data_IF_432702950202
#
_entry.id   IF_432702950202
#
_cell.length_a   1.000
_cell.length_b   1.000
_cell.length_c   1.000
_cell.angle_alpha   90.00
_cell.angle_beta   90.00
_cell.angle_gamma   90.00
#
_symmetry.space_group_name_H-M   'P 1'
#
loop_
_entity.id
_entity.type
_entity.pdbx_description
1 polymer ?
#
# COMPACT_ATOMS: atom_id res chain seq x y z
N UNK A 1 20.33 -7.85 -16.78
CA UNK A 1 19.95 -6.33 -17.05
C UNK A 1 18.24 -6.35 -16.35
N UNK A 2 18.22 -5.75 -15.52
CA UNK A 2 17.00 -5.60 -14.94
C UNK A 2 15.74 -4.81 -15.54
N UNK A 3 14.69 -6.01 -15.12
CA UNK A 3 13.73 -5.42 -16.20
C UNK A 3 12.98 -4.37 -15.73
N UNK A 4 13.09 -4.03 -14.44
CA UNK A 4 12.52 -3.32 -13.69
C UNK A 4 13.36 -2.12 -13.52
N UNK A 5 12.58 -0.85 -13.37
CA UNK A 5 13.74 0.58 -12.45
C UNK A 5 12.92 0.78 -11.08
N UNK A 6 13.56 0.30 -10.10
CA UNK A 6 13.66 0.53 -8.77
C UNK A 6 13.96 1.93 -8.53
N UNK A 7 14.65 2.52 -8.94
CA UNK A 7 14.96 3.55 -8.97
C UNK A 7 14.10 4.99 -8.63
N UNK A 8 12.63 4.45 -9.33
CA UNK A 8 11.42 5.08 -8.99
C UNK A 8 10.52 4.75 -7.52
N UNK A 9 11.00 3.77 -7.05
CA UNK A 9 10.37 3.03 -5.98
C UNK A 9 9.65 4.15 -5.10
N UNK A 10 8.73 3.31 -4.62
CA UNK A 10 7.72 4.37 -3.76
C UNK A 10 6.78 3.40 -3.12
N UNK A 11 6.16 4.38 -1.22
CA UNK A 11 5.47 3.79 -0.58
C UNK A 11 4.22 4.36 -0.99
N UNK A 12 3.07 3.69 -1.24
CA UNK A 12 1.67 4.43 -0.94
C UNK A 12 0.64 3.69 -0.13
N UNK A 13 -0.21 4.99 0.60
CA UNK A 13 -1.80 4.19 1.06
C UNK A 13 -2.85 4.67 0.20
N UNK A 14 -3.88 3.66 0.34
CA UNK A 14 -5.07 3.93 -0.48
C UNK A 14 -6.42 3.91 0.70
N UNK A 15 -6.49 5.55 1.25
CA UNK A 15 -7.19 5.62 2.44
C UNK A 15 -8.96 5.58 1.66
N UNK A 16 -9.31 5.10 2.17
CA UNK A 16 -11.03 4.91 2.13
C UNK A 16 -11.82 5.77 3.08
N UNK A 17 -12.27 7.08 2.48
CA UNK A 17 -12.82 8.41 3.07
C UNK A 17 -14.25 7.97 3.93
N UNK A 18 -14.54 7.16 3.81
CA UNK A 18 -15.57 6.68 4.39
C UNK A 18 -15.30 5.86 5.54
N UNK A 19 -14.81 4.45 5.30
CA UNK A 19 -14.46 4.12 6.51
C UNK A 19 -13.40 3.90 7.38
N UNK A 20 -12.58 5.21 7.00
CA UNK A 20 -11.03 5.52 6.91
C UNK A 20 -10.06 4.86 7.01
N UNK A 21 -10.07 3.32 6.67
CA UNK A 21 -9.64 2.23 6.26
C UNK A 21 -8.43 2.56 5.38
N UNK A 22 -7.74 1.45 5.65
CA UNK A 22 -6.27 2.06 4.63
C UNK A 22 -5.33 0.83 4.17
N UNK A 23 -5.04 0.78 3.43
CA UNK A 23 -4.07 -0.25 2.35
C UNK A 23 -3.09 0.40 2.01
N UNK A 24 -2.26 -0.46 2.43
CA UNK A 24 -0.62 0.30 2.30
C UNK A 24 0.26 -0.55 0.68
N UNK A 25 1.02 -0.08 0.01
CA UNK A 25 1.09 -0.95 -1.24
C UNK A 25 2.92 -0.26 -1.23
N UNK A 26 3.88 -0.91 -2.49
CA UNK A 26 4.53 -0.46 -3.24
C UNK A 26 4.58 -0.41 -4.53
N UNK A 27 5.35 0.96 -5.64
CA UNK A 27 5.39 1.04 -7.01
C UNK A 27 6.49 1.61 -7.22
N UNK A 28 6.78 0.98 -8.76
CA UNK A 28 8.33 2.08 -9.77
C UNK A 28 6.82 3.17 -10.49
N UNK A 29 5.68 2.81 -10.56
CA UNK A 29 4.94 3.77 -11.26
C UNK A 29 4.77 5.28 -10.45
N UNK A 30 4.32 5.96 -11.36
CA UNK A 30 3.54 7.03 -10.54
C UNK A 30 2.22 6.65 -10.04
N UNK A 31 1.68 7.71 -9.10
CA UNK A 31 0.44 6.76 -8.16
C UNK A 31 -0.90 6.83 -8.70
N UNK A 32 -1.01 7.90 -9.49
CA UNK A 32 -2.06 8.06 -10.48
C UNK A 32 -2.31 6.38 -11.73
N UNK A 33 -1.19 6.23 -11.99
CA UNK A 33 -0.91 4.97 -12.56
C UNK A 33 -1.36 3.84 -11.86
N UNK A 34 -0.55 3.86 -10.73
CA UNK A 34 -0.95 2.65 -9.66
C UNK A 34 -2.49 2.79 -9.28
N UNK A 35 -2.65 4.22 -8.98
CA UNK A 35 -4.17 3.66 -8.42
C UNK A 35 -5.04 3.64 -9.57
N UNK A 36 -5.20 3.86 -10.81
CA UNK A 36 -6.06 3.39 -12.00
C UNK A 36 -6.08 1.60 -12.25
N UNK A 37 -4.64 1.18 -11.73
CA UNK A 37 -4.59 -0.60 -11.74
C UNK A 37 -5.26 -1.01 -10.70
N UNK A 38 -5.03 -0.62 -9.66
CA UNK A 38 -6.42 -0.94 -8.77
C UNK A 38 -7.59 -0.52 -9.05
N UNK A 39 -8.14 0.38 -9.16
CA UNK A 39 -9.60 0.43 -9.72
C UNK A 39 -10.02 -0.38 -11.14
N UNK A 40 -9.01 -0.98 -11.83
CA UNK A 40 -9.12 -1.58 -12.80
C UNK A 40 -9.30 -2.79 -12.33
N UNK A 41 -8.67 -3.43 -11.50
CA UNK A 41 -8.99 -4.78 -10.95
C UNK A 41 -9.95 -4.69 -10.32
N UNK A 42 -10.12 -3.74 -9.26
CA UNK A 42 -11.31 -4.27 -8.59
C UNK A 42 -12.68 -4.44 -9.47
N UNK A 43 -12.68 -2.99 -10.29
CA UNK A 43 -13.58 -3.66 -11.67
C UNK A 43 -14.18 -4.84 -11.99
N UNK A 44 -12.79 -5.23 -12.44
CA UNK A 44 -12.94 -7.02 -13.04
C UNK A 44 -13.46 -7.88 -12.48
N UNK A 45 -12.84 -7.58 -11.04
CA UNK A 45 -13.15 -8.87 -9.78
C UNK A 45 -14.52 -8.57 -9.43
N UNK A 46 -15.04 -7.53 -9.41
CA UNK A 46 -16.33 -7.37 -8.91
C UNK A 46 -17.39 -8.22 -10.02
N UNK A 47 -17.15 -7.12 -11.18
CA UNK A 47 -18.05 -7.86 -12.76
C UNK A 47 -17.84 -8.93 -12.92
N UNK A 48 -17.15 -10.05 -12.72
CA UNK A 48 -16.71 -11.61 -12.83
C UNK A 48 -18.03 -11.96 -11.41
N UNK A 49 -17.51 -11.19 -10.46
CA UNK A 49 -18.18 -12.61 -9.13
C UNK A 49 -19.33 -11.36 -7.97
N UNK A 50 -19.85 -10.44 -8.20
CA UNK A 50 -20.77 -9.78 -7.43
C UNK A 50 -20.41 -9.63 -6.27
N UNK A 51 -19.69 -10.49 -5.10
CA UNK A 51 -19.22 -10.38 -4.20
C UNK A 51 -17.95 -11.55 -3.89
N UNK A 52 -16.49 -10.88 -4.32
CA UNK A 52 -15.54 -11.62 -3.58
C UNK A 52 -15.54 -12.69 -2.35
N UNK A 53 -14.81 -13.58 -2.97
CA UNK A 53 -14.46 -14.60 -1.43
C UNK A 53 -13.63 -14.07 -0.80
N UNK A 54 -12.46 -13.27 -1.33
CA UNK A 54 -11.60 -12.08 -0.66
C UNK A 54 -11.87 -10.84 -0.37
N UNK A 55 -12.63 -10.48 0.07
CA UNK A 55 -12.61 -9.11 -0.32
C UNK A 55 -11.67 -7.87 1.00
N UNK A 56 -10.32 -8.34 0.66
CA UNK A 56 -9.78 -7.56 1.38
C UNK A 56 -8.53 -6.44 0.59
N UNK A 57 -7.58 -6.41 0.93
CA UNK A 57 -6.48 -5.43 0.40
C UNK A 57 -7.11 -4.35 -0.15
N UNK A 58 -6.73 -3.94 -1.50
CA UNK A 58 -6.91 -2.32 -2.33
C UNK A 58 -8.68 -2.56 -2.48
N UNK A 59 -9.12 -3.90 -2.68
CA UNK A 59 -10.72 -3.93 -2.58
C UNK A 59 -11.24 -3.41 -1.89
N UNK A 60 -11.34 -3.58 -0.48
CA UNK A 60 -11.87 -2.99 0.10
C UNK A 60 -11.57 -1.67 0.30
N UNK A 61 -10.62 -1.15 0.75
CA UNK A 61 -10.29 0.41 0.56
C UNK A 61 -11.05 0.94 -0.76
N UNK A 62 -11.59 0.54 -1.50
CA UNK A 62 -12.20 1.06 -3.20
C UNK A 62 -13.65 0.79 -3.15
N UNK A 63 -14.06 -0.19 -2.58
CA UNK A 63 -15.04 -0.37 -2.23
C UNK A 63 -16.71 0.36 -2.04
N UNK A 64 -16.07 1.56 -1.34
CA UNK A 64 -17.27 2.47 -1.03
C UNK A 64 -17.38 3.65 -2.18
N UNK A 65 -16.11 3.73 -3.12
CA UNK A 65 -16.28 4.70 -3.62
C UNK A 65 -15.73 5.94 -3.99
N UNK A 66 -15.01 6.22 -2.23
CA UNK A 66 -14.65 7.74 -2.07
C UNK A 66 -13.09 7.24 -1.13
N UNK A 67 -11.96 7.56 -2.12
CA UNK A 67 -10.49 7.23 -1.68
C UNK A 67 -10.03 8.06 -2.25
N UNK A 68 -8.78 8.22 -1.74
CA UNK A 68 -7.41 8.90 -2.49
C UNK A 68 -6.32 7.98 -1.91
N UNK A 69 -5.38 8.30 -2.98
CA UNK A 69 -3.72 7.97 -2.87
C UNK A 69 -2.91 8.67 -2.63
N UNK A 70 -2.05 8.45 -1.44
CA UNK A 70 -1.15 9.25 -0.66
C UNK A 70 0.14 8.56 -0.87
N UNK A 71 1.15 9.44 -1.04
CA UNK A 71 2.29 9.19 -1.05
C UNK A 71 3.35 9.23 0.61
N UNK A 72 3.39 8.03 0.85
CA UNK A 72 4.42 7.67 1.94
C UNK A 72 5.47 7.93 2.34
N UNK A 73 6.59 7.53 1.11
CA UNK A 73 8.00 7.61 1.07
C UNK A 73 8.61 6.93 -0.30
N UNK A 74 9.51 8.06 -0.64
CA UNK A 74 9.96 7.48 -1.96
C UNK A 74 11.32 7.02 -1.56
N UNK A 75 11.36 5.81 -2.04
CA UNK A 75 12.73 4.98 -1.55
C UNK A 75 13.04 4.30 -2.75
N UNK A 76 14.02 4.95 -3.63
CA UNK A 76 15.00 4.88 -4.60
C UNK A 76 15.25 3.43 -4.22
N UNK A 77 15.45 2.52 -5.18
CA UNK A 77 16.27 1.39 -4.30
C UNK A 77 16.87 0.27 -5.61
N UNK A 78 17.40 -0.71 -5.57
CA UNK A 78 17.68 -1.54 -6.50
C UNK A 78 16.94 -2.78 -6.92
N UNK A 79 16.21 -3.15 -5.52
CA UNK A 79 15.45 -4.50 -6.12
C UNK A 79 14.14 -4.22 -5.38
N UNK A 80 12.95 -5.30 -5.89
CA UNK A 80 12.24 -5.59 -5.37
C UNK A 80 11.88 -5.95 -3.58
N UNK A 81 12.97 -6.72 -3.27
CA UNK A 81 12.89 -7.02 -1.56
C UNK A 81 12.92 -5.70 -0.87
N UNK A 82 13.83 -5.11 -1.35
CA UNK A 82 14.22 -3.82 -0.66
C UNK A 82 12.93 -3.26 -0.46
N UNK A 83 12.46 -3.19 -1.70
CA UNK A 83 10.98 -1.93 -1.58
C UNK A 83 9.85 -2.92 -0.32
N UNK A 84 10.07 -4.14 -0.77
CA UNK A 84 8.79 -4.52 0.21
C UNK A 84 9.07 -4.54 1.64
N UNK A 85 10.48 -4.66 1.72
CA UNK A 85 10.85 -4.71 3.31
C UNK A 85 10.51 -2.82 4.00
N UNK A 86 10.73 -1.82 3.13
CA UNK A 86 9.51 -0.49 3.69
C UNK A 86 8.60 -0.52 3.33
N UNK A 87 8.06 -1.20 2.60
CA UNK A 87 6.32 -1.39 2.77
C UNK A 87 6.03 -2.03 4.19
N UNK A 88 6.61 -3.48 4.38
CA UNK A 88 6.23 -3.55 5.84
C UNK A 88 6.25 -2.72 6.83
N UNK A 89 7.18 -1.75 6.56
CA UNK A 89 7.62 -0.89 8.11
C UNK A 89 6.15 -0.20 8.27
N UNK A 90 6.14 0.38 6.68
CA UNK A 90 5.02 1.73 6.60
C UNK A 90 3.70 0.97 7.08
N UNK A 91 3.13 -0.25 6.68
CA UNK A 91 2.11 -1.77 6.94
C UNK A 91 1.98 -1.36 8.91
N UNK A 92 2.72 -1.43 9.38
CA UNK A 92 3.31 -1.49 10.91
C UNK A 92 2.81 -0.02 11.49
N UNK A 93 3.41 1.00 10.85
CA UNK A 93 3.41 2.25 11.08
C UNK A 93 1.97 3.02 10.60
N UNK A 94 1.01 2.77 9.97
CA UNK A 94 -0.08 3.18 9.87
C UNK A 94 -0.86 2.38 10.82
N UNK A 95 -0.60 0.88 11.04
CA UNK A 95 -1.93 0.21 12.19
C UNK A 95 -1.74 0.72 13.05
N UNK A 96 -0.72 1.95 13.74
CA UNK A 96 -0.40 2.44 14.66
C UNK A 96 -1.58 3.62 14.75
N UNK A 97 -2.60 4.04 13.88
CA UNK A 97 -3.73 4.78 13.28
C UNK A 97 -4.83 4.81 13.04
N UNK A 98 -4.68 3.54 12.20
CA UNK A 98 -5.74 3.27 10.93
C UNK A 98 -6.19 1.73 10.81
N UNK A 99 -6.89 0.98 10.39
CA UNK A 99 -7.34 -0.31 10.20
C UNK A 99 -6.70 -0.50 9.08
N UNK A 100 -6.03 -1.61 8.93
CA UNK A 100 -5.00 -2.16 7.78
C UNK A 100 -5.66 -3.04 7.28
N UNK A 101 -6.09 -2.93 5.56
CA UNK A 101 -7.03 -4.24 4.83
C UNK A 101 -5.60 -5.00 4.14
N UNK A 102 -4.50 -4.43 4.30
CA UNK A 102 -3.87 -6.01 3.61
C UNK A 102 -3.48 -6.87 4.51
N UNK A 103 -3.50 -8.35 3.30
CA UNK A 103 -4.06 -9.57 3.56
C UNK A 103 -2.49 -10.03 4.26
N UNK A 104 -1.63 -9.78 3.91
CA UNK A 104 -0.09 -10.13 4.15
C UNK A 104 1.01 -9.09 3.92
N UNK A 105 2.08 -9.21 5.40
CA UNK A 105 3.27 -8.94 4.63
C UNK A 105 4.15 -8.77 3.99
N UNK A 106 4.45 -8.51 3.13
CA UNK A 106 5.42 -8.99 2.38
C UNK A 106 7.09 -9.25 2.84
N UNK A 107 7.24 -8.72 4.00
CA UNK A 107 8.35 -9.24 4.50
C UNK A 107 8.50 -9.30 5.75
N UNK A 108 9.04 -10.05 6.14
CA UNK A 108 9.64 -10.19 7.98
C UNK A 108 10.41 -8.99 8.38
N UNK A 109 10.19 -8.61 9.65
CA UNK A 109 11.01 -7.71 10.72
C UNK A 109 11.27 -8.28 11.95
N UNK A 110 13.00 -8.02 12.62
CA UNK A 110 12.88 -8.53 13.37
C UNK A 110 13.00 -6.96 14.79
N UNK A 111 13.18 -7.37 15.70
CA UNK A 111 13.15 -6.33 17.20
C UNK A 111 14.21 -5.17 16.65
N UNK A 112 15.55 -5.27 15.96
CA UNK A 112 16.18 -4.34 15.79
C UNK A 112 15.63 -2.98 14.86
N UNK A 113 14.80 -3.61 13.85
CA UNK A 113 14.45 -2.67 12.94
C UNK A 113 12.87 -2.00 13.80
N UNK A 114 12.72 -1.91 14.90
CA UNK A 114 11.15 -1.20 15.12
C UNK A 114 11.81 0.45 15.83
N UNK A 115 13.08 0.50 15.81
CA UNK A 115 13.56 1.69 15.74
C UNK A 115 13.11 2.60 14.71
N UNK A 116 13.99 1.86 13.65
CA UNK A 116 13.15 2.73 12.43
C UNK A 116 11.64 2.86 12.51
N UNK A 117 11.12 1.81 12.63
CA UNK A 117 9.37 2.38 12.04
C UNK A 117 9.07 3.41 12.87
N UNK A 118 9.51 3.06 14.53
CA UNK A 118 9.26 4.33 15.38
C UNK A 118 9.34 5.49 15.27
N UNK A 119 10.60 5.57 13.93
CA UNK A 119 11.13 7.03 13.55
C UNK A 119 10.27 7.60 12.36
N UNK A 120 9.36 6.71 11.87
CA UNK A 120 8.40 7.54 11.02
C UNK A 120 7.59 8.39 11.42
N UNK A 121 7.06 9.46 10.32
CA UNK A 121 6.31 10.06 10.35
C UNK A 121 4.80 9.78 9.97
N UNK A 122 3.60 9.71 10.04
CA UNK A 122 2.63 9.59 9.10
C UNK A 122 2.59 10.65 8.89
N UNK A 123 2.24 10.75 7.53
CA UNK A 123 1.66 12.42 7.40
C UNK A 123 0.26 12.78 7.70
N UNK A 124 0.49 14.22 8.30
CA UNK A 124 -0.90 14.98 8.81
C UNK A 124 -2.01 15.13 7.79
N UNK A 125 -2.02 14.85 6.76
CA UNK A 125 -2.88 15.16 5.92
C UNK A 125 -3.77 14.01 5.58
N UNK A 126 -3.30 13.08 5.94
CA UNK A 126 -3.93 11.37 6.18
C UNK A 126 -4.96 11.11 6.98
#
# INVERSE_FOLDING_TARGET
>A
MTKYNYSTGKIYCIKDNVSKDVYVGHTIQPLNVRLRKHVTDYRGFMGLNNKPRNFRGSAEVIFNGDYDIHLLQEYPCETKKQLEKIETYWILKMSEKFNITNKNMPSKISMNELDYINNLQIPEHI
#
